data_IF_259441349313
#
_entry.id   IF_259441349313
#
_cell.length_a   1.000
_cell.length_b   1.000
_cell.length_c   1.000
_cell.angle_alpha   90.00
_cell.angle_beta   90.00
_cell.angle_gamma   90.00
#
_symmetry.space_group_name_H-M   'P 1'
#
loop_
_entity.id
_entity.type
_entity.pdbx_description
1 polymer ?
#
# COMPACT_ATOMS: atom_id res chain seq x y z
N UNK A 1 0.73 12.69 -19.46
CA UNK A 1 -0.84 12.02 -19.16
C UNK A 1 -0.84 11.10 -20.83
N UNK A 2 -1.70 11.76 -21.38
CA UNK A 2 -1.53 11.14 -22.92
C UNK A 2 -0.99 10.11 -23.65
N UNK A 3 0.92 10.83 -23.31
CA UNK A 3 1.63 9.69 -23.72
C UNK A 3 1.27 8.22 -23.16
N UNK A 4 1.57 8.11 -21.71
CA UNK A 4 0.90 6.70 -21.07
C UNK A 4 -0.47 6.14 -21.45
N UNK A 5 -1.04 6.84 -21.91
CA UNK A 5 -2.61 6.69 -22.54
C UNK A 5 -2.15 5.62 -23.73
N UNK A 6 -1.31 6.29 -24.71
CA UNK A 6 -1.00 5.28 -26.16
C UNK A 6 -0.27 3.91 -25.60
N UNK A 7 0.98 4.84 -24.66
CA UNK A 7 1.70 3.35 -24.30
C UNK A 7 1.20 2.33 -23.29
N UNK A 8 -0.24 2.65 -22.76
CA UNK A 8 -1.18 1.30 -22.72
C UNK A 8 -1.97 0.85 -23.56
N UNK A 9 -2.69 1.30 -24.54
CA UNK A 9 -3.18 1.29 -25.62
C UNK A 9 -2.29 0.13 -26.62
N UNK A 10 -1.02 0.86 -26.59
CA UNK A 10 0.22 -0.35 -27.25
C UNK A 10 0.02 -1.34 -26.43
N UNK A 11 0.85 -1.46 -24.99
CA UNK A 11 0.55 -2.85 -24.30
C UNK A 11 -0.66 -4.00 -24.48
N UNK A 12 -2.24 -2.91 -24.75
CA UNK A 12 -3.28 -3.94 -24.75
C UNK A 12 -3.19 -4.24 -26.34
N UNK A 13 -2.65 -3.80 -27.50
CA UNK A 13 -3.15 -4.35 -28.78
C UNK A 13 -1.80 -5.67 -28.92
N UNK A 14 -0.60 -5.24 -28.06
CA UNK A 14 0.65 -6.81 -27.60
C UNK A 14 -0.09 -7.67 -27.12
N UNK A 15 -0.81 -7.84 -26.32
CA UNK A 15 -1.59 -8.70 -25.20
C UNK A 15 -2.49 -9.37 -26.62
N UNK A 16 -3.92 -8.57 -27.41
CA UNK A 16 -4.24 -9.30 -28.30
C UNK A 16 -4.17 -9.83 -29.27
N UNK A 17 -2.14 -9.06 -29.97
CA UNK A 17 -1.72 -9.98 -30.78
C UNK A 17 -0.89 -11.55 -30.28
N UNK A 18 -0.84 -11.31 -29.05
CA UNK A 18 0.14 -12.32 -28.54
C UNK A 18 1.35 -12.12 -28.43
N UNK A 19 1.65 -11.10 -28.73
CA UNK A 19 3.06 -10.68 -28.92
C UNK A 19 3.74 -10.32 -27.06
N UNK A 20 2.72 -10.15 -26.05
CA UNK A 20 3.47 -9.36 -25.17
C UNK A 20 4.09 -10.80 -24.25
N UNK A 21 5.37 -10.23 -23.74
CA UNK A 21 6.16 -10.60 -23.36
C UNK A 21 5.63 -11.13 -21.72
N UNK A 22 6.05 -12.29 -21.35
CA UNK A 22 5.27 -12.72 -20.03
C UNK A 22 6.23 -12.43 -19.27
N UNK A 23 5.93 -12.26 -17.61
CA UNK A 23 6.88 -11.74 -16.47
C UNK A 23 7.31 -13.41 -16.03
N UNK A 24 8.11 -14.01 -15.70
CA UNK A 24 8.30 -15.23 -15.18
C UNK A 24 7.54 -15.39 -13.78
N UNK A 25 7.35 -16.39 -14.29
CA UNK A 25 6.03 -17.44 -12.98
C UNK A 25 4.59 -16.57 -13.10
N UNK A 26 4.02 -16.08 -13.75
CA UNK A 26 2.90 -15.32 -14.33
C UNK A 26 2.02 -15.68 -15.45
N UNK A 27 0.91 -15.55 -15.61
CA UNK A 27 0.18 -15.10 -16.75
C UNK A 27 0.21 -13.86 -17.67
N UNK A 28 0.34 -14.32 -18.93
CA UNK A 28 -0.02 -12.97 -20.20
C UNK A 28 -0.87 -12.32 -19.78
N UNK A 29 -2.06 -12.48 -19.46
CA UNK A 29 -2.97 -11.05 -18.45
C UNK A 29 -2.53 -10.61 -17.09
N UNK A 30 -2.00 -11.48 -16.77
CA UNK A 30 -1.09 -10.85 -14.79
C UNK A 30 -0.06 -9.89 -15.41
N UNK A 31 0.76 -10.09 -16.31
CA UNK A 31 1.41 -9.69 -16.84
C UNK A 31 1.43 -8.35 -17.44
N UNK A 32 0.20 -8.30 -18.34
CA UNK A 32 -0.53 -6.69 -18.78
C UNK A 32 -0.68 -6.36 -17.61
N UNK A 33 -2.07 -6.64 -16.59
CA UNK A 33 -2.56 -5.35 -15.40
C UNK A 33 -0.89 -4.88 -14.80
N UNK A 34 0.32 -5.51 -14.49
CA UNK A 34 1.31 -5.40 -13.84
C UNK A 34 1.49 -4.03 -14.83
N UNK A 35 2.44 -4.42 -16.02
CA UNK A 35 2.60 -3.36 -16.59
C UNK A 35 1.81 -2.35 -17.23
N UNK A 36 0.55 -2.46 -17.17
CA UNK A 36 -0.12 -0.96 -17.11
C UNK A 36 -0.16 -0.38 -16.28
N UNK A 37 -0.61 -0.95 -14.71
CA UNK A 37 -0.52 -0.40 -13.72
C UNK A 37 1.22 0.37 -12.93
N UNK A 38 1.79 -0.25 -13.22
CA UNK A 38 3.30 0.50 -13.63
C UNK A 38 3.32 1.73 -14.50
N UNK A 39 2.98 1.83 -15.55
CA UNK A 39 3.14 3.01 -16.76
C UNK A 39 2.00 4.03 -15.98
N UNK A 40 0.91 3.53 -15.64
CA UNK A 40 0.28 5.01 -14.83
C UNK A 40 0.43 5.43 -13.90
N UNK A 41 0.80 4.35 -12.72
CA UNK A 41 1.30 4.89 -11.78
C UNK A 41 3.10 6.05 -11.76
N UNK A 42 3.67 5.61 -13.01
CA UNK A 42 4.59 6.23 -13.01
C UNK A 42 4.12 7.96 -13.52
N UNK A 43 3.00 7.83 -14.54
CA UNK A 43 2.35 9.03 -14.93
C UNK A 43 1.90 9.77 -13.84
N UNK A 44 1.27 9.50 -13.14
CA UNK A 44 0.52 9.76 -12.18
C UNK A 44 1.70 10.84 -10.85
N UNK A 45 2.72 9.52 -10.53
CA UNK A 45 4.05 10.08 -9.76
C UNK A 45 4.89 11.03 -10.46
N UNK A 46 4.79 11.38 -11.75
CA UNK A 46 5.46 12.37 -12.52
C UNK A 46 4.61 13.53 -12.39
N UNK A 47 3.37 13.45 -12.55
CA UNK A 47 2.49 14.73 -12.43
C UNK A 47 2.93 15.44 -10.95
N UNK A 48 2.69 14.37 -9.56
CA UNK A 48 2.65 14.75 -8.67
C UNK A 48 4.17 15.36 -8.42
N UNK A 49 5.20 15.10 -8.53
CA UNK A 49 6.41 15.85 -8.87
C UNK A 49 6.39 17.52 -9.21
N UNK A 50 5.74 17.56 -10.39
CA UNK A 50 5.58 19.02 -11.88
C UNK A 50 4.87 19.50 -10.52
N UNK A 51 3.48 18.84 -9.78
CA UNK A 51 2.72 20.25 -8.97
C UNK A 51 3.31 20.52 -7.35
N UNK A 52 3.99 19.18 -7.03
CA UNK A 52 5.01 19.88 -6.06
C UNK A 52 6.06 21.06 -6.38
N UNK A 53 6.84 20.63 -7.58
CA UNK A 53 7.77 21.62 -7.62
C UNK A 53 7.49 22.97 -8.15
N UNK A 54 6.21 23.32 -8.60
CA UNK A 54 5.27 24.33 -9.43
C UNK A 54 4.35 24.94 -7.88
N UNK A 55 4.26 24.45 -6.80
CA UNK A 55 3.60 25.06 -5.92
C UNK A 55 4.16 25.84 -5.28
N UNK A 56 3.48 26.89 -4.58
CA UNK A 56 3.90 27.81 -3.59
C UNK A 56 4.33 27.04 -2.44
N UNK A 57 5.64 27.33 -1.85
CA UNK A 57 6.25 27.11 -0.73
C UNK A 57 5.31 27.51 0.77
N UNK A 58 5.33 28.71 0.69
CA UNK A 58 4.55 29.49 1.32
C UNK A 58 3.21 29.23 1.79
N UNK A 59 2.17 28.54 0.53
CA UNK A 59 0.69 28.32 0.90
C UNK A 59 0.80 27.46 2.14
N UNK A 60 -0.56 27.52 2.65
CA UNK A 60 -0.80 26.98 3.81
C UNK A 60 -0.69 25.58 3.98
N UNK A 61 -1.02 24.88 2.96
CA UNK A 61 -0.89 24.06 2.43
C UNK A 61 0.09 22.65 2.37
N UNK A 62 1.22 23.86 1.81
CA UNK A 62 2.51 22.92 1.81
C UNK A 62 3.29 23.41 2.78
N UNK A 63 3.18 24.19 3.97
CA UNK A 63 3.48 24.41 4.98
C UNK A 63 2.67 23.13 6.29
N UNK A 64 1.93 22.73 6.04
CA UNK A 64 1.06 21.52 6.88
C UNK A 64 1.95 20.72 6.30
N UNK A 65 1.93 20.09 5.13
CA UNK A 65 2.34 19.18 4.90
C UNK A 65 4.29 18.84 4.68
N UNK A 66 4.94 20.08 5.07
CA UNK A 66 6.25 20.03 5.14
C UNK A 66 6.48 19.86 6.75
N UNK A 67 5.78 20.33 7.70
CA UNK A 67 5.79 21.15 9.07
C UNK A 67 5.45 19.04 9.10
N UNK A 68 4.98 17.88 9.05
CA UNK A 68 4.33 16.52 8.75
C UNK A 68 3.05 16.91 9.48
N UNK A 69 2.65 17.93 10.17
CA UNK A 69 1.40 18.08 10.82
C UNK A 69 0.35 17.40 9.95
N UNK A 70 -0.33 17.64 8.99
CA UNK A 70 -1.10 16.80 8.07
C UNK A 70 -1.26 16.78 6.52
N UNK A 71 -1.57 15.47 6.13
CA UNK A 71 -1.47 15.88 4.06
C UNK A 71 -0.18 15.35 4.33
N UNK A 72 -0.16 14.80 2.55
CA UNK A 72 1.03 14.37 2.05
C UNK A 72 0.84 15.27 0.44
N UNK A 73 1.91 15.09 0.02
CA UNK A 73 2.43 15.53 -1.82
C UNK A 73 1.39 14.65 -2.37
N UNK A 74 0.71 13.43 -2.15
CA UNK A 74 0.23 12.86 -2.97
C UNK A 74 -1.67 13.04 -3.07
N UNK A 75 -1.53 13.47 -1.72
CA UNK A 75 -2.89 14.44 -1.49
C UNK A 75 -2.88 15.94 -2.86
N UNK A 76 -1.84 16.54 -2.38
CA UNK A 76 -1.63 17.63 -2.90
C UNK A 76 -2.14 17.21 -4.93
N UNK A 77 -1.25 16.40 -5.31
CA UNK A 77 -1.11 16.09 -6.90
C UNK A 77 -2.31 15.90 -6.82
N UNK A 78 -3.66 15.04 -6.42
CA UNK A 78 -4.77 14.60 -6.41
C UNK A 78 -5.70 15.66 -6.85
N UNK A 79 -5.54 16.74 -6.07
CA UNK A 79 -6.81 17.91 -5.90
C UNK A 79 -5.84 18.62 -7.44
N UNK A 80 -4.20 19.31 -7.42
CA UNK A 80 -4.45 19.79 -8.51
C UNK A 80 -4.06 18.88 -9.99
N UNK A 81 -3.43 17.59 -10.30
CA UNK A 81 -3.38 16.99 -11.23
C UNK A 81 -4.13 16.05 -11.43
N UNK A 82 -3.84 14.74 -10.99
CA UNK A 82 -4.56 13.31 -11.37
C UNK A 82 -4.77 12.59 -10.22
N UNK A 83 -6.06 12.24 -10.24
CA UNK A 83 -6.30 10.98 -9.48
C UNK A 83 -5.61 9.97 -8.97
N UNK A 84 -5.78 9.79 -9.91
CA UNK A 84 -4.93 7.98 -10.40
C UNK A 84 -6.01 7.01 -10.78
N UNK A 85 -5.25 5.74 -10.23
CA UNK A 85 -5.59 4.90 -10.75
C UNK A 85 -6.88 4.40 -9.29
N UNK A 86 -8.07 3.95 -9.09
CA UNK A 86 -8.91 3.56 -8.35
C UNK A 86 -8.79 1.60 -8.02
N UNK A 87 -7.96 1.19 -7.51
CA UNK A 87 -8.14 -0.42 -7.19
C UNK A 87 -9.11 -0.88 -5.79
N UNK A 88 -9.27 -1.90 -5.98
CA UNK A 88 -10.06 -2.77 -5.36
C UNK A 88 -9.24 -4.10 -4.76
N UNK A 89 -8.98 -4.85 -3.79
CA UNK A 89 -7.88 -5.41 -3.02
C UNK A 89 -7.18 -5.37 -4.17
N UNK A 90 -5.78 -4.58 -4.30
CA UNK A 90 -4.45 -4.60 -5.04
C UNK A 90 -4.51 -4.81 -6.27
N UNK A 91 -5.65 -4.80 -6.83
CA UNK A 91 -5.37 -4.63 -8.56
C UNK A 91 -6.59 -3.70 -9.43
N UNK A 92 -6.93 -3.27 -10.71
CA UNK A 92 -7.27 -2.68 -11.12
C UNK A 92 -9.03 -3.45 -10.95
N UNK A 93 -9.93 -2.21 -11.13
CA UNK A 93 -11.63 -2.62 -11.28
C UNK A 93 -11.87 -3.21 -12.42
N UNK A 94 -12.24 -4.81 -12.11
CA UNK A 94 -12.45 -5.64 -13.22
C UNK A 94 -13.92 -6.00 -12.82
N UNK A 95 -14.64 -5.75 -11.61
CA UNK A 95 -16.04 -6.68 -11.57
C UNK A 95 -17.26 -5.37 -12.20
N UNK A 96 -18.24 -6.01 -11.80
CA UNK A 96 -19.58 -4.83 -12.16
C UNK A 96 -20.54 -5.47 -13.08
N UNK A 97 -20.41 -5.61 -13.95
CA UNK A 97 -21.24 -6.37 -15.68
C UNK A 97 -20.51 -7.36 -16.07
N UNK A 98 -21.01 -8.21 -16.90
CA UNK A 98 -20.67 -9.37 -17.55
C UNK A 98 -19.59 -8.81 -18.55
N UNK A 99 -18.12 -9.11 -18.18
CA UNK A 99 -17.26 -8.81 -19.17
C UNK A 99 -16.69 -7.05 -19.48
N UNK A 100 -17.50 -5.80 -18.60
CA UNK A 100 -17.31 -5.48 -18.37
C UNK A 100 -17.86 -4.21 -17.02
N UNK A 101 -16.89 -3.50 -16.60
CA UNK A 101 -17.09 -2.93 -15.27
C UNK A 101 -18.67 -1.78 -15.24
N UNK A 102 -18.90 -1.04 -16.05
CA UNK A 102 -19.74 -0.32 -16.19
C UNK A 102 -20.75 -0.74 -17.38
N UNK A 103 -22.08 -0.18 -17.54
CA UNK A 103 -22.76 -0.17 -18.90
C UNK A 103 -22.47 0.55 -20.05
N UNK A 104 -21.18 1.69 -19.18
CA UNK A 104 -21.21 2.62 -21.00
C UNK A 104 -19.52 2.12 -21.38
N UNK A 105 -18.92 1.52 -20.86
CA UNK A 105 -17.99 0.35 -21.54
C UNK A 105 -18.39 -0.18 -22.47
N UNK A 106 -17.48 -0.99 -23.31
CA UNK A 106 -17.44 -1.80 -24.31
C UNK A 106 -17.21 -2.74 -23.73
N UNK A 107 -17.52 -4.55 -24.01
CA UNK A 107 -17.36 -5.48 -23.22
C UNK A 107 -15.70 -5.64 -23.39
N UNK A 108 -15.20 -6.51 -22.77
CA UNK A 108 -13.68 -6.75 -22.30
C UNK A 108 -12.65 -5.87 -22.38
N UNK A 109 -13.15 -4.37 -22.60
CA UNK A 109 -12.40 -3.34 -22.42
C UNK A 109 -11.25 -3.42 -21.68
N UNK A 110 -10.12 -2.96 -21.76
CA UNK A 110 -8.77 -3.45 -20.19
C UNK A 110 -8.37 -1.92 -20.47
N UNK A 111 -8.97 -1.07 -21.05
CA UNK A 111 -8.38 0.92 -21.33
C UNK A 111 -8.52 1.14 -19.75
N UNK A 112 -7.57 2.49 -19.85
CA UNK A 112 -7.26 2.55 -18.31
C UNK A 112 -8.85 3.99 -17.78
N UNK A 113 -9.67 4.36 -18.60
CA UNK A 113 -10.87 5.01 -18.30
C UNK A 113 -12.03 3.60 -17.85
N UNK A 114 -11.87 2.88 -18.93
CA UNK A 114 -13.02 1.57 -18.21
C UNK A 114 -12.25 0.37 -16.99
N UNK A 115 -11.14 0.76 -16.49
CA UNK A 115 -10.66 -0.37 -15.30
C UNK A 115 -10.38 1.03 -14.47
N UNK A 116 -11.23 2.18 -14.33
CA UNK A 116 -10.96 2.97 -13.08
C UNK A 116 -9.72 4.01 -13.02
N UNK A 117 -8.92 4.12 -13.95
CA UNK A 117 -7.75 5.48 -13.94
C UNK A 117 -8.82 6.49 -13.94
N UNK A 118 -8.36 7.82 -13.30
CA UNK A 118 -8.95 8.65 -13.59
C UNK A 118 -8.15 9.78 -13.58
N UNK A 119 -7.62 10.48 -14.93
CA UNK A 119 -6.65 11.02 -15.59
C UNK A 119 -6.62 12.62 -14.66
N UNK A 120 -7.74 12.99 -14.09
CA UNK A 120 -8.20 14.50 -14.18
C UNK A 120 -8.07 14.82 -12.29
N UNK A 121 -7.56 16.00 -11.79
CA UNK A 121 -7.46 15.96 -10.26
C UNK A 121 -8.94 16.19 -9.81
N UNK A 122 -8.75 16.63 -8.78
CA UNK A 122 -10.14 17.16 -8.06
C UNK A 122 -10.69 18.54 -8.03
N UNK A 123 -9.45 19.40 -8.40
CA UNK A 123 -10.17 20.33 -9.05
C UNK A 123 -10.95 20.69 -10.20
N UNK A 124 -10.85 20.04 -11.19
CA UNK A 124 -11.11 19.72 -12.61
C UNK A 124 -12.70 19.11 -12.46
N UNK A 125 -12.83 18.51 -11.25
CA UNK A 125 -13.66 17.95 -11.12
C UNK A 125 -13.46 16.07 -11.85
N UNK A 126 -14.97 15.27 -11.68
CA UNK A 126 -14.31 13.75 -11.78
C UNK A 126 -16.27 13.69 -12.57
N UNK A 127 -16.15 13.04 -13.82
CA UNK A 127 -16.88 12.41 -14.93
C UNK A 127 -17.92 11.34 -13.88
N UNK A 128 -18.96 11.21 -14.08
CA UNK A 128 -20.23 10.50 -13.27
C UNK A 128 -19.59 8.76 -13.35
N UNK A 129 -19.02 8.49 -13.90
CA UNK A 129 -18.23 6.91 -14.15
C UNK A 129 -16.67 6.82 -13.13
N UNK A 130 -16.15 8.27 -13.37
CA UNK A 130 -14.96 8.28 -12.55
C UNK A 130 -15.49 8.08 -10.79
N UNK A 131 -16.62 9.23 -10.74
CA UNK A 131 -17.14 9.24 -9.40
C UNK A 131 -17.39 8.07 -8.81
N UNK A 132 -18.60 7.15 -9.42
CA UNK A 132 -18.73 6.05 -9.41
C UNK A 132 -17.52 4.84 -8.59
N UNK A 133 -16.45 4.76 -9.39
CA UNK A 133 -15.81 4.17 -9.16
C UNK A 133 -14.67 4.68 -7.97
N UNK A 134 -14.51 5.51 -7.69
CA UNK A 134 -13.92 6.44 -6.68
C UNK A 134 -14.65 5.86 -5.54
N UNK A 135 -16.51 6.13 -5.58
CA UNK A 135 -17.16 5.63 -4.31
C UNK A 135 -17.10 4.13 -4.15
N UNK A 136 -17.08 2.96 -4.79
CA UNK A 136 -16.43 1.61 -4.87
C UNK A 136 -15.57 1.39 -4.02
N UNK A 137 -14.13 2.33 -4.54
CA UNK A 137 -13.62 1.90 -3.89
C UNK A 137 -13.34 2.61 -2.58
N UNK A 138 -13.55 3.51 -2.02
CA UNK A 138 -13.90 4.19 -0.67
C UNK A 138 -14.96 3.31 -0.05
N UNK A 139 -16.26 2.69 -0.45
CA UNK A 139 -17.04 2.15 0.72
C UNK A 139 -16.18 0.30 0.76
N UNK A 140 -15.16 -0.13 -0.16
CA UNK A 140 -14.63 -1.31 -0.26
C UNK A 140 -13.53 -0.87 1.11
N UNK A 141 -12.57 0.05 0.99
CA UNK A 141 -11.94 0.19 1.89
C UNK A 141 -12.59 0.74 3.49
N UNK A 142 -13.82 1.09 3.48
CA UNK A 142 -14.23 1.50 4.55
C UNK A 142 -14.45 0.04 5.70
N UNK A 143 -15.44 -0.91 4.57
CA UNK A 143 -15.70 -1.86 4.89
C UNK A 143 -14.42 -2.54 5.83
N UNK A 144 -13.52 -2.57 4.40
CA UNK A 144 -12.16 -3.68 4.83
C UNK A 144 -11.67 -3.01 6.30
N UNK A 145 -11.61 -1.73 6.43
CA UNK A 145 -11.17 -1.10 7.91
C UNK A 145 -12.05 -1.53 8.86
N UNK A 146 -13.43 -1.89 9.18
CA UNK A 146 -14.40 -1.91 10.13
C UNK A 146 -14.27 -3.37 10.23
N UNK A 147 -14.08 -4.17 9.09
CA UNK A 147 -14.22 -5.48 9.15
C UNK A 147 -12.90 -5.91 10.10
N UNK A 148 -11.40 -5.65 9.62
CA UNK A 148 -10.01 -5.92 10.29
C UNK A 148 -9.88 -5.34 11.63
N UNK A 149 -11.03 -4.16 11.88
CA UNK A 149 -10.49 -3.62 13.67
C UNK A 149 -11.19 -4.79 14.63
N UNK A 150 -12.37 -5.47 14.47
CA UNK A 150 -13.27 -6.11 15.22
C UNK A 150 -12.10 -7.85 15.47
N UNK A 151 -11.84 -7.95 14.23
CA UNK A 151 -10.85 -9.22 13.89
C UNK A 151 -9.35 -9.03 14.79
N UNK A 152 -8.68 -8.19 14.23
CA UNK A 152 -7.22 -8.19 14.77
C UNK A 152 -7.73 -7.86 16.87
N UNK A 153 -8.65 -7.36 17.64
CA UNK A 153 -9.11 -6.86 18.76
C UNK A 153 -9.20 -7.52 19.11
N UNK A 154 -10.08 -9.11 18.72
CA UNK A 154 -10.20 -10.51 19.04
C UNK A 154 -8.95 -10.72 18.99
N UNK A 155 -8.56 -11.14 18.49
CA UNK A 155 -6.41 -11.78 18.36
C UNK A 155 -6.42 -11.34 19.90
N UNK A 156 -5.94 -10.21 19.60
CA UNK A 156 -5.03 -9.36 20.83
C UNK A 156 -5.98 -9.51 21.86
N UNK A 157 -6.69 -9.45 22.00
CA UNK A 157 -7.51 -9.96 23.62
C UNK A 157 -7.15 -11.45 24.16
N UNK A 158 -7.25 -12.48 22.48
CA UNK A 158 -6.78 -13.55 23.32
C UNK A 158 -5.60 -13.67 23.60
N UNK A 159 -4.59 -12.96 22.86
CA UNK A 159 -3.11 -13.04 22.96
C UNK A 159 -2.70 -12.44 24.57
N UNK A 160 -3.59 -11.52 24.70
CA UNK A 160 -2.98 -10.93 25.89
C UNK A 160 -3.55 -11.74 26.82
N UNK A 161 -4.70 -12.02 26.87
CA UNK A 161 -5.31 -13.39 27.65
C UNK A 161 -4.37 -14.61 27.97
N UNK A 162 -4.04 -14.99 27.05
CA UNK A 162 -2.54 -16.32 27.21
C UNK A 162 -1.48 -15.74 27.68
N UNK A 163 -0.61 -14.49 27.36
CA UNK A 163 0.43 -14.22 27.35
C UNK A 163 0.56 -13.25 28.87
N UNK A 164 -0.76 -13.13 29.55
CA UNK A 164 -0.36 -12.33 30.96
C UNK A 164 -0.20 -12.69 31.91
N UNK A 165 -0.11 -14.20 32.04
CA UNK A 165 0.97 -15.25 33.52
C UNK A 165 2.38 -15.17 32.95
N UNK A 166 2.87 -14.97 31.94
CA UNK A 166 3.91 -15.22 31.28
C UNK A 166 5.16 -14.90 32.03
N UNK A 167 6.17 -15.32 32.51
CA UNK A 167 7.05 -14.33 33.50
C UNK A 167 8.50 -14.52 33.29
N UNK A 168 9.55 -13.90 33.44
CA UNK A 168 10.90 -14.72 32.70
C UNK A 168 11.30 -14.35 34.39
N UNK A 169 12.12 -15.81 34.52
CA UNK A 169 12.37 -16.00 35.81
C UNK A 169 13.94 -15.40 36.45
N UNK A 170 14.47 -15.77 37.19
CA UNK A 170 15.86 -15.77 37.67
C UNK A 170 17.07 -16.55 37.10
N UNK A 171 16.29 -17.73 36.53
CA UNK A 171 17.33 -18.73 35.75
C UNK A 171 17.17 -18.85 33.94
N UNK A 172 16.83 -17.06 33.64
CA UNK A 172 16.02 -16.72 32.37
C UNK A 172 15.12 -17.65 31.82
N UNK A 173 14.87 -18.98 32.43
CA UNK A 173 13.33 -19.24 31.91
C UNK A 173 12.00 -18.53 31.79
N UNK A 174 11.18 -18.74 30.37
CA UNK A 174 10.02 -18.12 30.83
C UNK A 174 8.84 -19.33 30.95
N UNK A 175 8.04 -18.88 31.99
CA UNK A 175 6.94 -19.84 32.82
C UNK A 175 5.82 -18.99 33.18
N UNK A 176 5.07 -20.21 33.14
CA UNK A 176 3.17 -19.82 33.57
C UNK A 176 3.59 -19.71 35.03
N UNK A 177 1.76 -19.13 35.35
CA UNK A 177 1.32 -18.46 36.82
C UNK A 177 1.73 -20.23 37.17
N UNK A 178 1.64 -21.10 36.97
CA UNK A 178 1.47 -22.95 37.39
C UNK A 178 3.04 -23.59 37.56
N UNK A 179 4.10 -22.27 37.20
CA UNK A 179 5.79 -22.78 36.89
C UNK A 179 5.94 -23.55 36.45
N UNK A 180 4.92 -23.83 34.84
CA UNK A 180 5.62 -24.73 33.77
C UNK A 180 6.33 -23.98 33.38
N UNK A 181 7.52 -24.54 32.46
CA UNK A 181 8.33 -23.69 30.91
C UNK A 181 8.23 -23.61 30.40
N UNK A 182 8.05 -22.58 29.75
CA UNK A 182 7.10 -22.24 28.24
C UNK A 182 7.93 -22.17 27.42
N UNK A 183 9.53 -21.57 27.54
CA UNK A 183 10.43 -21.16 26.99
C UNK A 183 11.82 -21.23 27.86
N UNK A 184 12.82 -22.22 27.81
CA UNK A 184 13.72 -22.01 27.89
C UNK A 184 14.69 -20.91 28.18
N UNK A 185 14.76 -20.35 27.40
CA UNK A 185 15.66 -19.28 27.07
C UNK A 185 14.47 -17.84 26.11
N UNK A 186 14.13 -16.64 27.08
CA UNK A 186 13.19 -15.65 26.86
C UNK A 186 14.37 -15.43 24.89
N UNK A 187 12.75 -15.63 23.66
CA UNK A 187 13.18 -15.70 22.68
C UNK A 187 13.96 -16.29 21.83
N UNK A 188 14.46 -17.22 22.01
CA UNK A 188 15.33 -18.37 22.02
C UNK A 188 16.93 -17.91 22.30
N UNK A 189 16.93 -16.45 22.11
CA UNK A 189 18.88 -15.83 22.13
C UNK A 189 18.73 -14.91 23.29
N UNK A 190 17.37 -14.69 24.27
CA UNK A 190 17.45 -13.96 25.27
C UNK A 190 17.89 -12.29 25.25
N UNK A 191 17.42 -12.27 24.23
CA UNK A 191 17.55 -10.26 23.77
C UNK A 191 15.92 -9.89 23.81
N UNK A 192 15.90 -8.57 24.58
CA UNK A 192 14.78 -7.61 24.66
C UNK A 192 14.87 -6.95 23.09
N UNK A 193 13.90 -7.17 22.71
CA UNK A 193 13.77 -6.46 21.47
C UNK A 193 13.47 -5.02 21.65
N UNK A 194 12.73 -4.99 23.02
CA UNK A 194 12.88 -3.24 23.33
C UNK A 194 14.16 -2.32 23.39
N UNK A 195 15.41 -3.02 24.15
CA UNK A 195 16.54 -2.89 24.12
C UNK A 195 17.13 -2.83 22.89
N UNK A 196 16.89 -3.31 22.08
CA UNK A 196 17.54 -3.28 20.84
C UNK A 196 17.11 -2.82 19.53
N UNK A 197 18.23 -2.09 18.77
CA UNK A 197 18.01 -1.37 17.39
C UNK A 197 17.11 -1.98 16.09
N UNK A 198 15.65 -1.66 16.11
CA UNK A 198 15.18 -2.67 15.53
C UNK A 198 14.37 -3.90 15.27
N UNK A 199 15.02 -5.03 16.47
CA UNK A 199 15.05 -6.14 16.85
C UNK A 199 16.85 -6.77 16.68
N UNK A 200 17.48 -5.56 15.52
CA UNK A 200 18.67 -6.09 15.66
C UNK A 200 19.87 -6.00 16.57
N UNK A 201 20.83 -6.94 17.23
CA UNK A 201 22.16 -6.56 17.63
C UNK A 201 22.70 -6.35 16.72
N UNK A 202 23.34 -4.91 16.90
CA UNK A 202 24.83 -4.39 16.41
C UNK A 202 25.93 -4.52 17.09
N UNK A 203 26.60 -5.82 16.01
CA UNK A 203 27.85 -6.11 16.73
C UNK A 203 28.70 -5.42 16.77
N UNK A 204 28.57 -4.69 15.99
CA UNK A 204 29.74 -2.87 15.64
C UNK A 204 30.03 -2.44 16.88
N UNK A 205 28.52 -1.85 17.68
CA UNK A 205 28.54 -1.25 18.60
C UNK A 205 29.18 -1.74 19.75
N UNK A 206 28.66 -2.98 19.85
CA UNK A 206 28.97 -3.89 21.31
C UNK A 206 30.19 -3.80 21.57
N UNK A 207 31.01 -4.29 20.28
CA UNK A 207 32.61 -4.35 20.39
C UNK A 207 33.48 -2.80 20.60
N UNK A 208 32.74 -2.38 19.75
CA UNK A 208 33.18 -0.87 20.55
C UNK A 208 33.39 -0.27 21.73
N UNK A 209 32.31 -0.40 22.36
CA UNK A 209 31.82 -0.34 23.47
C UNK A 209 32.30 -1.30 24.79
N UNK A 210 32.64 -2.60 24.31
CA UNK A 210 33.75 -3.24 24.83
C UNK A 210 35.11 -3.17 25.20
N UNK A 211 35.74 -2.27 24.03
CA UNK A 211 36.89 -2.14 24.01
C UNK A 211 37.71 -0.70 24.47
N UNK A 212 36.06 0.10 23.96
CA UNK A 212 36.68 1.58 24.58
C UNK A 212 36.44 1.58 26.26
N UNK A 213 35.51 0.41 27.43
CA UNK A 213 35.95 0.68 28.62
C UNK A 213 37.11 -0.43 29.20
N UNK A 214 37.97 -1.20 28.01
CA UNK A 214 38.79 -1.68 28.57
C UNK A 214 40.55 -0.71 28.07
#
# INVERSE_FOLDING_TARGET
MDQAYVEVEQLIKDYNDGTLETLPGRNMRETLELKILEKLNKARNRSGKIVAETADKDSELMLMIQSGGAGNLLNLAQMGACVGQQSMRGGRISKGFNKRTLSVFKKDDLGPAARGFIKEGFKDGLKPHELFFMSMTGRDSLMDTALRTPKSGYLYRRLANAMQDLRIQNDFTVRDASNKIVQFVYGEDGVDVTKSEGGKINVKRVIERVTAEN
#
